data_IF_581292673961
#
_entry.id   IF_581292673961
#
_cell.length_a   1.000
_cell.length_b   1.000
_cell.length_c   1.000
_cell.angle_alpha   90.00
_cell.angle_beta   90.00
_cell.angle_gamma   90.00
#
_symmetry.space_group_name_H-M   'P 1'
#
loop_
_entity.id
_entity.type
_entity.pdbx_description
1 polymer ?
#
# COMPACT_ATOMS: atom_id res chain seq x y z
N UNK A 1 22.43 29.82 56.27
CA UNK A 1 21.20 28.95 55.41
C UNK A 1 21.87 29.41 54.24
N UNK A 2 22.62 28.33 53.57
CA UNK A 2 23.40 28.12 52.35
C UNK A 2 22.16 28.00 50.98
N UNK A 3 21.92 29.14 50.18
CA UNK A 3 21.19 28.51 49.61
C UNK A 3 21.85 27.70 48.14
N UNK A 4 21.57 26.46 48.17
CA UNK A 4 22.04 25.47 47.32
C UNK A 4 21.64 25.69 45.36
N UNK A 5 22.61 25.75 44.81
CA UNK A 5 22.65 26.79 43.61
C UNK A 5 21.38 25.09 42.94
N UNK A 6 20.23 25.81 42.10
CA UNK A 6 19.29 24.83 41.05
C UNK A 6 20.22 23.84 40.30
N UNK A 7 20.42 22.86 40.17
CA UNK A 7 21.02 21.44 39.24
C UNK A 7 20.54 22.36 37.94
N UNK A 8 21.60 22.60 36.77
CA UNK A 8 21.58 23.30 35.98
C UNK A 8 21.08 22.19 34.99
N UNK A 9 19.75 22.40 34.67
CA UNK A 9 19.23 21.37 33.58
C UNK A 9 19.85 21.56 32.16
N UNK A 10 20.52 20.97 31.76
CA UNK A 10 21.35 20.06 30.54
C UNK A 10 20.29 21.17 29.52
N UNK A 11 21.06 21.74 28.75
CA UNK A 11 20.13 22.08 27.19
C UNK A 11 19.06 21.02 26.34
N UNK A 12 18.33 21.28 26.41
CA UNK A 12 17.80 19.99 25.00
C UNK A 12 18.57 19.49 24.25
N UNK A 13 19.38 17.89 24.02
CA UNK A 13 19.89 17.81 22.85
C UNK A 13 19.33 17.29 21.78
N UNK A 14 19.96 18.23 20.55
CA UNK A 14 19.63 18.15 19.11
C UNK A 14 19.11 16.89 18.69
N UNK A 15 18.45 16.51 17.61
CA UNK A 15 18.23 14.79 17.01
C UNK A 15 19.55 14.50 16.31
N UNK A 16 20.09 15.23 16.23
CA UNK A 16 21.42 14.83 15.16
C UNK A 16 22.47 14.41 16.46
N UNK A 17 22.89 15.40 17.52
CA UNK A 17 23.36 14.76 18.78
C UNK A 17 22.96 13.25 19.81
N UNK A 18 21.27 13.44 19.35
CA UNK A 18 21.21 11.87 20.15
C UNK A 18 21.20 11.17 19.69
N UNK A 19 21.31 11.06 17.79
CA UNK A 19 21.03 10.06 16.60
C UNK A 19 22.72 9.63 16.69
N UNK A 20 23.57 10.64 16.90
CA UNK A 20 25.23 10.77 16.72
C UNK A 20 25.50 9.50 18.14
N UNK A 21 25.00 9.96 19.41
CA UNK A 21 25.63 9.07 20.51
C UNK A 21 25.10 7.58 20.58
N UNK A 22 23.95 7.11 19.80
CA UNK A 22 23.05 6.19 20.11
C UNK A 22 23.56 5.26 18.82
N UNK A 23 24.54 5.48 17.58
CA UNK A 23 25.16 5.43 16.26
C UNK A 23 26.18 4.83 17.30
N UNK A 24 26.81 6.03 17.62
CA UNK A 24 28.13 5.75 18.03
C UNK A 24 28.49 4.66 19.17
N UNK A 25 27.77 4.21 20.31
CA UNK A 25 27.40 3.74 21.38
C UNK A 25 26.93 1.68 20.51
N UNK A 26 26.24 2.12 19.26
CA UNK A 26 25.98 0.55 18.74
C UNK A 26 27.15 0.22 18.02
N UNK A 27 27.80 0.98 17.41
CA UNK A 27 28.62 0.38 16.66
C UNK A 27 30.50 0.40 17.49
N UNK A 28 29.96 0.50 18.45
CA UNK A 28 31.15 0.75 19.54
C UNK A 28 32.06 1.74 19.21
N UNK A 29 31.87 3.10 17.92
CA UNK A 29 33.09 3.73 17.79
C UNK A 29 32.74 5.29 18.14
N UNK A 30 33.46 6.89 18.68
CA UNK A 30 32.91 7.86 18.31
C UNK A 30 32.77 7.95 16.54
N UNK A 31 31.54 8.92 16.76
CA UNK A 31 31.25 9.18 15.67
C UNK A 31 30.94 10.67 15.49
N UNK A 32 31.62 11.64 14.08
CA UNK A 32 31.76 12.79 14.09
C UNK A 32 30.99 13.35 12.89
N UNK A 33 30.68 14.37 12.32
CA UNK A 33 30.31 14.50 11.07
C UNK A 33 28.71 14.55 10.84
N UNK A 34 27.71 14.67 12.01
CA UNK A 34 26.27 13.87 11.73
C UNK A 34 25.56 15.05 10.84
N UNK A 35 24.77 14.32 10.02
CA UNK A 35 24.03 15.21 9.28
C UNK A 35 22.63 13.88 9.33
N UNK A 36 21.53 14.93 9.18
CA UNK A 36 20.54 14.27 8.78
C UNK A 36 19.58 14.88 7.94
N UNK A 37 19.01 14.24 7.08
CA UNK A 37 18.26 14.93 5.97
C UNK A 37 17.15 13.87 6.04
N UNK A 38 15.66 14.39 6.11
CA UNK A 38 14.31 13.95 6.35
C UNK A 38 14.13 13.49 4.81
N UNK A 39 14.06 12.30 4.54
CA UNK A 39 13.13 12.15 3.34
C UNK A 39 11.57 12.12 2.98
N UNK A 40 11.32 12.75 1.90
CA UNK A 40 9.85 13.17 1.28
C UNK A 40 9.27 12.06 1.33
N UNK A 41 8.44 11.93 2.57
CA UNK A 41 7.70 10.70 2.48
C UNK A 41 7.68 9.82 3.65
N UNK A 42 5.99 9.55 3.95
CA UNK A 42 6.15 9.25 5.33
C UNK A 42 4.92 9.65 6.07
N UNK A 43 3.70 9.06 5.87
CA UNK A 43 2.51 9.48 6.05
C UNK A 43 2.05 9.19 7.27
N UNK A 44 2.74 8.11 8.48
CA UNK A 44 2.53 7.46 9.67
C UNK A 44 4.21 7.98 10.58
N UNK A 45 5.28 7.90 10.15
CA UNK A 45 6.46 8.46 10.56
C UNK A 45 7.14 9.21 10.23
N UNK A 46 8.40 9.88 11.00
CA UNK A 46 9.32 10.83 10.25
C UNK A 46 10.84 9.75 9.71
N UNK A 47 11.31 9.45 8.86
CA UNK A 47 12.26 8.96 8.59
C UNK A 47 13.55 10.02 7.99
N UNK A 48 14.63 9.74 8.42
CA UNK A 48 16.08 10.45 7.95
C UNK A 48 17.27 9.23 7.27
N UNK A 49 17.67 9.99 6.41
CA UNK A 49 19.07 9.34 6.09
C UNK A 49 20.49 10.20 7.61
N UNK A 50 20.91 9.28 7.99
CA UNK A 50 21.84 9.76 8.95
C UNK A 50 22.95 9.69 7.73
N UNK A 51 24.16 10.54 7.58
CA UNK A 51 25.33 10.31 7.35
C UNK A 51 26.23 10.81 8.47
N UNK A 52 27.21 10.13 8.75
CA UNK A 52 28.59 10.15 9.86
C UNK A 52 29.97 9.77 9.23
N UNK A 53 30.65 10.00 10.01
CA UNK A 53 31.97 10.17 10.20
C UNK A 53 32.33 9.12 11.54
N UNK A 54 33.24 7.96 11.55
CA UNK A 54 33.86 7.15 12.40
C UNK A 54 35.36 7.73 12.64
N UNK A 55 35.81 7.45 13.77
CA UNK A 55 36.81 8.11 14.27
C UNK A 55 37.76 7.94 13.04
N UNK A 56 37.87 6.86 12.34
CA UNK A 56 38.98 6.91 11.44
C UNK A 56 38.83 7.78 10.30
N UNK A 57 37.64 8.67 9.93
CA UNK A 57 36.98 9.16 8.98
C UNK A 57 36.14 8.62 8.06
N UNK A 58 36.00 7.10 8.06
CA UNK A 58 35.28 6.56 6.87
C UNK A 58 33.33 6.48 7.47
N UNK A 59 32.91 6.76 6.15
CA UNK A 59 31.44 6.95 6.64
C UNK A 59 30.68 6.01 6.84
N UNK A 60 30.02 6.80 7.70
CA UNK A 60 28.72 5.80 8.70
C UNK A 60 27.38 6.34 8.26
N UNK A 61 26.51 5.12 7.60
CA UNK A 61 25.39 5.77 7.09
C UNK A 61 24.43 5.01 7.65
N UNK A 62 23.23 5.64 7.87
CA UNK A 62 22.25 4.80 8.82
C UNK A 62 20.54 5.51 8.60
N UNK A 63 19.76 4.93 8.72
CA UNK A 63 18.36 5.91 8.60
C UNK A 63 17.86 5.46 9.72
N UNK A 64 17.01 6.37 9.83
CA UNK A 64 16.47 6.88 11.39
C UNK A 64 14.92 7.15 11.42
N UNK A 65 14.12 5.89 11.69
CA UNK A 65 12.87 5.55 11.73
C UNK A 65 12.51 5.58 13.13
N UNK A 66 11.33 7.21 13.15
CA UNK A 66 11.14 7.46 14.44
C UNK A 66 9.38 7.84 14.34
N UNK A 67 8.54 7.46 15.30
CA UNK A 67 7.24 8.08 15.50
C UNK A 67 7.51 9.60 15.45
N UNK A 68 6.19 10.41 15.61
CA UNK A 68 5.91 11.63 15.58
C UNK A 68 6.13 12.16 17.54
N UNK A 69 7.23 12.98 17.88
CA UNK A 69 7.27 13.18 19.53
C UNK A 69 6.06 13.46 20.07
N UNK A 70 6.14 12.52 21.07
CA UNK A 70 4.28 12.70 21.42
C UNK A 70 3.29 12.34 21.36
N UNK A 71 3.62 10.98 19.99
CA UNK A 71 2.53 10.58 19.10
C UNK A 71 3.07 9.40 19.18
N UNK A 72 2.38 8.07 18.40
CA UNK A 72 3.17 7.18 18.54
C UNK A 72 2.92 5.70 18.72
N UNK A 73 3.33 4.77 18.47
CA UNK A 73 3.16 3.21 19.48
C UNK A 73 4.10 2.18 19.50
N UNK A 74 4.78 2.66 20.31
CA UNK A 74 6.09 1.67 21.22
C UNK A 74 6.12 0.66 20.95
N UNK A 75 4.91 -0.48 20.84
CA UNK A 75 4.19 -1.63 21.30
C UNK A 75 5.16 -2.41 19.42
N UNK A 76 4.42 -1.05 18.91
CA UNK A 76 4.21 -1.35 17.24
C UNK A 76 5.79 -1.23 16.73
N UNK A 77 6.91 -0.66 16.94
CA UNK A 77 7.99 -0.12 16.77
C UNK A 77 8.85 -0.98 17.68
N UNK A 78 8.49 -1.94 18.44
CA UNK A 78 9.45 -2.69 19.27
C UNK A 78 9.10 -3.50 18.10
N UNK A 79 7.62 -4.54 17.86
CA UNK A 79 7.51 -5.49 17.37
C UNK A 79 8.22 -5.75 16.12
N UNK A 80 8.20 -4.05 15.02
CA UNK A 80 9.16 -4.38 14.20
C UNK A 80 10.93 -4.69 13.98
N UNK A 81 11.10 -4.29 15.12
CA UNK A 81 12.47 -3.85 15.80
C UNK A 81 12.78 -5.33 15.90
N UNK A 82 12.13 -6.03 16.49
CA UNK A 82 11.84 -7.75 16.87
C UNK A 82 11.73 -8.86 15.56
N UNK A 83 10.95 -8.46 14.45
CA UNK A 83 10.78 -8.81 13.24
C UNK A 83 12.27 -8.40 12.57
N UNK A 84 12.61 -7.24 12.52
CA UNK A 84 13.79 -7.24 11.53
C UNK A 84 15.13 -8.15 11.88
N UNK A 85 15.02 -8.49 13.47
CA UNK A 85 16.31 -9.31 13.95
C UNK A 85 16.24 -10.63 13.51
N UNK A 86 14.44 -10.87 13.79
CA UNK A 86 14.60 -12.54 13.76
C UNK A 86 14.63 -13.04 12.52
N UNK A 87 13.96 -12.13 11.02
CA UNK A 87 14.23 -12.38 9.97
C UNK A 87 15.48 -12.15 9.16
N UNK A 88 16.72 -11.74 9.66
CA UNK A 88 17.59 -11.20 9.62
C UNK A 88 18.60 -12.76 10.16
N UNK A 89 18.40 -13.40 11.09
CA UNK A 89 18.55 -14.55 12.00
C UNK A 89 18.33 -15.65 10.83
N UNK A 90 17.32 -15.69 10.27
CA UNK A 90 16.73 -16.84 9.45
C UNK A 90 17.37 -16.58 7.85
N UNK A 91 18.17 -15.51 7.70
CA UNK A 91 19.11 -15.12 6.05
C UNK A 91 18.60 -14.29 5.85
N UNK A 92 16.79 -13.93 6.39
CA UNK A 92 16.14 -12.71 5.65
C UNK A 92 17.08 -11.55 5.04
N UNK A 93 17.13 -11.04 3.58
CA UNK A 93 17.85 -10.21 3.20
C UNK A 93 17.12 -8.73 4.17
N UNK A 94 17.65 -8.19 4.86
CA UNK A 94 16.64 -6.90 5.85
C UNK A 94 18.15 -5.69 6.47
N UNK A 95 17.62 -4.41 6.27
CA UNK A 95 18.29 -4.01 6.85
C UNK A 95 19.10 -4.14 8.16
N UNK A 96 20.14 -4.23 8.69
CA UNK A 96 21.07 -4.50 10.14
C UNK A 96 20.32 -3.01 11.08
N UNK A 97 19.81 -3.49 12.08
CA UNK A 97 18.74 -2.86 13.40
C UNK A 97 20.18 -2.54 14.22
N UNK A 98 20.75 -1.40 14.14
CA UNK A 98 21.68 -1.02 15.32
C UNK A 98 21.49 -0.52 16.67
N UNK A 99 20.25 -0.05 16.65
CA UNK A 99 19.21 0.64 17.53
C UNK A 99 17.87 0.41 17.45
N UNK A 100 17.11 0.28 18.88
CA UNK A 100 15.78 0.08 18.94
C UNK A 100 15.30 0.67 20.32
N UNK A 101 14.14 1.87 20.74
CA UNK A 101 13.76 1.68 21.82
C UNK A 101 12.56 2.41 22.16
N UNK A 102 11.73 2.69 22.75
CA UNK A 102 10.54 3.40 22.99
C UNK A 102 10.64 4.95 23.25
N UNK A 103 12.41 5.46 23.36
CA UNK A 103 12.80 6.93 23.81
C UNK A 103 14.11 6.94 23.77
N UNK A 104 14.99 8.25 23.30
CA UNK A 104 16.15 8.70 23.95
C UNK A 104 16.72 9.86 23.54
N UNK A 105 17.63 10.68 24.44
CA UNK A 105 17.50 12.00 24.86
C UNK A 105 18.03 12.63 23.54
N UNK A 106 17.25 13.26 22.85
CA UNK A 106 17.39 14.14 21.39
C UNK A 106 16.31 13.46 20.75
N UNK A 107 16.04 12.49 20.83
CA UNK A 107 14.78 11.59 19.83
C UNK A 107 13.62 11.45 20.27
N UNK A 108 13.14 11.15 21.52
CA UNK A 108 12.02 11.45 22.35
C UNK A 108 11.03 10.76 22.27
N UNK A 109 11.60 9.96 20.75
CA UNK A 109 10.25 9.24 20.41
C UNK A 109 10.42 7.70 20.43
N UNK A 110 9.37 6.92 20.30
CA UNK A 110 10.11 5.52 19.76
C UNK A 110 10.20 5.39 18.36
N UNK A 111 11.76 4.48 18.27
CA UNK A 111 12.16 4.80 17.53
C UNK A 111 12.90 3.47 16.64
N UNK A 112 13.82 3.10 15.55
CA UNK A 112 14.64 2.12 15.03
C UNK A 112 15.55 2.96 13.97
N UNK A 113 17.13 2.65 14.74
CA UNK A 113 17.91 3.21 14.12
C UNK A 113 18.55 2.24 12.87
N UNK A 114 18.69 1.97 11.91
CA UNK A 114 18.83 0.86 11.33
C UNK A 114 20.35 0.96 10.36
N UNK A 115 20.81 0.12 9.43
CA UNK A 115 21.43 0.02 8.33
C UNK A 115 20.77 0.84 7.30
N UNK A 116 21.93 2.25 6.36
CA UNK A 116 21.19 2.56 4.94
C UNK A 116 21.46 1.49 3.80
N UNK A 117 20.60 0.80 3.45
CA UNK A 117 20.88 -0.11 2.92
C UNK A 117 20.63 0.58 0.94
N UNK A 118 21.28 0.88 0.38
CA UNK A 118 21.40 1.19 -0.98
C UNK A 118 20.89 0.52 -2.02
N UNK A 119 19.48 0.87 -3.07
CA UNK A 119 19.00 0.11 -3.56
C UNK A 119 17.69 1.07 -4.40
N UNK A 120 16.70 0.63 -5.38
CA UNK A 120 15.61 1.27 -6.01
C UNK A 120 14.85 0.48 -5.42
N UNK A 121 13.48 1.24 -4.72
CA UNK A 121 12.67 1.43 -4.43
C UNK A 121 11.26 1.69 -5.39
N UNK A 122 11.25 2.61 -6.66
CA UNK A 122 10.65 3.01 -7.34
C UNK A 122 9.86 1.82 -8.50
N UNK A 123 8.70 1.39 -8.41
CA UNK A 123 8.25 0.05 -9.03
C UNK A 123 8.34 0.36 -10.97
N UNK A 124 7.94 1.50 -10.79
CA UNK A 124 8.09 1.89 -12.43
C UNK A 124 9.63 1.81 -13.07
N UNK A 125 10.50 2.27 -12.18
CA UNK A 125 12.21 1.96 -12.38
C UNK A 125 12.33 0.57 -12.88
N UNK A 126 12.19 -0.15 -12.08
CA UNK A 126 12.42 -1.44 -11.50
C UNK A 126 11.98 -2.53 -12.67
N UNK A 127 10.37 -1.98 -13.33
CA UNK A 127 9.90 -2.72 -13.94
C UNK A 127 10.45 -2.27 -15.83
N UNK A 128 11.07 -1.03 -16.06
CA UNK A 128 11.11 -0.47 -17.56
C UNK A 128 12.68 0.11 -17.07
N UNK A 129 13.28 0.63 -16.46
CA UNK A 129 14.90 0.88 -16.77
C UNK A 129 15.47 -0.06 -17.35
N UNK A 130 16.13 0.06 -17.89
CA UNK A 130 17.36 -0.98 -18.53
C UNK A 130 18.23 -1.26 -17.52
N UNK A 131 18.83 -0.63 -16.94
CA UNK A 131 19.91 -0.85 -15.79
C UNK A 131 19.11 -2.49 -14.73
N UNK A 132 17.87 -2.39 -14.73
CA UNK A 132 17.07 -3.67 -14.24
C UNK A 132 16.62 -5.09 -15.06
N UNK A 133 17.11 -4.69 -16.25
CA UNK A 133 16.82 -5.55 -16.97
C UNK A 133 17.10 -7.19 -17.05
N UNK A 134 18.40 -7.41 -16.36
CA UNK A 134 19.16 -8.74 -16.15
C UNK A 134 18.60 -9.31 -14.98
N UNK A 135 17.93 -8.47 -13.81
CA UNK A 135 17.66 -9.00 -13.04
C UNK A 135 15.76 -9.52 -13.27
N UNK A 136 15.57 -8.99 -14.00
CA UNK A 136 13.83 -8.70 -14.11
C UNK A 136 13.15 -10.54 -14.18
N UNK A 137 13.61 -11.32 -15.19
CA UNK A 137 13.56 -12.63 -15.11
C UNK A 137 13.49 -13.52 -13.91
N UNK A 138 14.16 -13.21 -13.29
CA UNK A 138 15.02 -13.99 -12.17
C UNK A 138 13.84 -13.88 -10.77
N UNK A 139 14.07 -12.20 -10.99
CA UNK A 139 13.20 -11.69 -9.29
C UNK A 139 12.02 -12.20 -8.92
N UNK A 140 11.48 -13.24 -9.49
CA UNK A 140 9.69 -13.43 -8.90
C UNK A 140 10.18 -14.81 -8.08
N UNK A 141 11.29 -15.48 -8.83
CA UNK A 141 11.82 -16.76 -7.78
C UNK A 141 12.93 -16.27 -6.59
N UNK A 142 13.61 -15.14 -7.28
CA UNK A 142 14.09 -14.86 -5.77
C UNK A 142 13.00 -14.46 -4.62
N UNK A 143 11.88 -13.46 -4.81
CA UNK A 143 11.24 -13.09 -4.08
C UNK A 143 10.27 -14.43 -3.37
N UNK A 144 9.85 -15.27 -3.96
CA UNK A 144 9.42 -15.93 -3.66
C UNK A 144 10.26 -17.18 -2.09
N UNK A 145 11.98 -17.55 -2.69
CA UNK A 145 12.60 -18.05 -2.10
C UNK A 145 12.82 -16.98 -0.82
N UNK A 146 12.72 -15.79 -0.80
CA UNK A 146 13.15 -15.11 0.33
C UNK A 146 11.73 -14.59 1.48
N UNK A 147 10.57 -15.12 0.73
CA UNK A 147 9.36 -14.81 1.83
C UNK A 147 9.21 -16.86 2.28
N UNK A 148 10.01 -17.31 1.07
CA UNK A 148 10.01 -18.79 2.22
C UNK A 148 10.76 -18.71 3.16
N UNK A 149 12.06 -18.02 3.31
CA UNK A 149 12.91 -18.05 4.35
C UNK A 149 12.49 -17.02 5.70
N UNK A 150 11.48 -15.69 5.56
CA UNK A 150 10.93 -14.75 6.47
C UNK A 150 9.61 -16.45 6.91
N UNK A 151 8.93 -17.05 6.38
CA UNK A 151 8.24 -17.85 6.60
C UNK A 151 8.67 -18.82 7.69
N UNK A 152 10.02 -19.29 7.51
CA UNK A 152 10.85 -20.42 8.12
C UNK A 152 11.46 -19.23 10.01
N UNK A 153 11.28 -18.31 9.53
CA UNK A 153 11.50 -17.47 10.87
C UNK A 153 11.58 -18.14 11.75
N UNK A 154 11.85 -18.75 13.48
CA UNK A 154 11.10 -19.14 14.45
C UNK A 154 10.75 -18.44 15.11
N UNK A 155 9.30 -18.74 15.70
CA UNK A 155 7.88 -17.85 16.13
C UNK A 155 8.81 -17.70 17.57
N UNK A 156 9.53 -18.60 18.53
CA UNK A 156 9.81 -18.37 19.80
C UNK A 156 10.29 -16.58 20.35
N UNK A 157 10.78 -15.85 19.52
CA UNK A 157 11.06 -14.41 19.81
C UNK A 157 9.71 -13.44 18.97
N UNK A 158 8.72 -13.95 19.03
CA UNK A 158 7.51 -13.35 18.24
C UNK A 158 6.41 -12.78 18.91
N UNK A 159 6.39 -13.34 20.12
CA UNK A 159 4.75 -13.03 20.81
C UNK A 159 4.28 -11.34 21.17
N UNK A 160 5.37 -10.58 20.73
CA UNK A 160 4.62 -9.12 20.77
C UNK A 160 3.38 -8.78 19.19
N UNK A 161 3.93 -10.12 18.42
CA UNK A 161 3.30 -9.54 17.65
C UNK A 161 1.63 -10.31 17.18
N UNK A 162 1.02 -9.57 16.41
CA UNK A 162 -0.66 -10.00 16.29
C UNK A 162 -0.86 -11.38 16.03
N UNK A 163 -2.19 -11.90 16.62
CA UNK A 163 -2.31 -13.70 15.91
C UNK A 163 -3.79 -13.20 15.82
N UNK A 164 -4.32 -12.87 14.76
CA UNK A 164 -5.16 -12.62 14.40
C UNK A 164 -6.13 -13.22 13.16
N UNK A 165 -6.88 -13.84 13.05
CA UNK A 165 -7.34 -14.09 11.90
C UNK A 165 -7.89 -12.96 10.72
N UNK A 166 -7.46 -12.78 10.03
CA UNK A 166 -7.32 -11.37 8.79
C UNK A 166 -8.75 -11.28 8.23
N UNK A 167 -9.41 -12.67 7.98
CA UNK A 167 -10.42 -12.11 7.29
C UNK A 167 -11.58 -11.33 8.11
N UNK A 168 -11.19 -12.24 9.47
CA UNK A 168 -12.58 -11.93 10.00
C UNK A 168 -11.89 -9.61 11.09
N UNK A 169 -10.88 -10.00 10.55
CA UNK A 169 -10.24 -8.23 10.81
C UNK A 169 -10.44 -7.33 9.76
N UNK A 170 -10.76 -8.05 8.19
CA UNK A 170 -10.75 -6.92 7.34
C UNK A 170 -12.28 -6.95 7.77
N UNK A 171 -13.29 -7.89 7.79
CA UNK A 171 -14.64 -7.82 7.71
C UNK A 171 -14.96 -6.63 8.72
N UNK A 172 -14.35 -6.61 9.61
CA UNK A 172 -15.04 -6.34 11.06
C UNK A 172 -14.44 -3.91 10.65
N UNK A 173 -13.39 -4.12 10.04
CA UNK A 173 -13.26 -2.73 9.43
C UNK A 173 -14.20 -2.65 8.46
N UNK A 174 -14.40 -3.43 7.29
CA UNK A 174 -15.48 -3.16 6.34
C UNK A 174 -17.19 -2.70 7.26
N UNK A 175 -17.73 -3.73 8.11
CA UNK A 175 -18.80 -3.35 9.34
C UNK A 175 -18.82 -1.80 9.67
N UNK A 176 -17.65 -1.67 10.30
CA UNK A 176 -17.74 -0.30 11.05
C UNK A 176 -18.04 1.06 10.11
N UNK A 177 -17.20 0.73 8.33
CA UNK A 177 -17.71 1.31 7.71
C UNK A 177 -18.72 2.08 7.10
N UNK A 178 -20.01 1.31 7.80
CA UNK A 178 -21.82 1.11 7.41
C UNK A 178 -22.03 1.81 6.17
N UNK A 179 -20.84 1.08 4.84
CA UNK A 179 -21.18 1.47 3.70
C UNK A 179 -20.80 0.18 2.98
N UNK A 180 -22.31 -0.69 2.93
CA UNK A 180 -22.14 -1.69 2.09
C UNK A 180 -22.58 -2.24 0.67
N UNK A 181 -20.91 -3.00 -0.02
CA UNK A 181 -21.39 -2.63 -0.89
C UNK A 181 -21.54 -3.91 -2.01
N UNK A 182 -22.03 -4.13 -2.80
CA UNK A 182 -22.51 -4.96 -3.51
C UNK A 182 -20.88 -6.29 -3.60
N UNK A 183 -19.67 -5.96 -4.51
CA UNK A 183 -18.91 -6.45 -4.64
C UNK A 183 -17.90 -6.78 -3.11
N UNK A 184 -17.98 -6.47 -2.54
CA UNK A 184 -17.50 -6.71 -1.27
C UNK A 184 -18.23 -7.83 -0.33
N UNK A 185 -19.32 -7.84 -0.51
CA UNK A 185 -20.47 -9.05 0.15
C UNK A 185 -20.15 -10.35 -0.84
N UNK A 186 -20.35 -10.06 -1.92
CA UNK A 186 -19.73 -11.05 -3.04
C UNK A 186 -18.29 -11.93 -2.76
N UNK A 187 -17.49 -10.98 -2.35
CA UNK A 187 -16.30 -11.66 -2.08
C UNK A 187 -15.84 -12.09 -0.78
N UNK A 188 -16.84 -11.52 0.76
CA UNK A 188 -16.36 -12.06 1.91
C UNK A 188 -17.06 -13.33 1.86
N UNK A 189 -18.27 -13.37 0.86
CA UNK A 189 -19.13 -14.89 0.74
C UNK A 189 -18.22 -15.88 0.38
N UNK A 190 -17.81 -15.48 -0.94
CA UNK A 190 -16.76 -16.24 -1.70
C UNK A 190 -15.77 -16.93 -0.99
N UNK A 191 -15.13 -16.04 -0.42
CA UNK A 191 -14.10 -16.80 0.58
C UNK A 191 -14.49 -17.39 1.49
N UNK A 192 -15.46 -17.54 2.74
CA UNK A 192 -15.84 -18.10 3.57
C UNK A 192 -15.94 -19.41 2.77
N UNK A 193 -17.19 -19.55 1.66
CA UNK A 193 -17.20 -20.56 1.03
C UNK A 193 -16.27 -21.76 -0.06
N UNK A 194 -14.90 -20.85 0.14
CA UNK A 194 -13.87 -21.29 -0.25
C UNK A 194 -12.42 -21.15 0.61
N UNK A 195 -12.57 -21.39 1.62
CA UNK A 195 -11.83 -21.05 2.57
C UNK A 195 -10.71 -22.60 2.37
N UNK A 196 -9.20 -21.91 2.40
CA UNK A 196 -8.06 -23.38 2.00
C UNK A 196 -7.89 -24.35 3.46
N UNK A 197 -7.49 -25.14 3.04
CA UNK A 197 -6.66 -25.89 4.59
C UNK A 197 -6.11 -25.12 5.21
N UNK A 198 -5.85 -25.40 6.58
CA UNK A 198 -4.85 -24.86 7.91
C UNK A 198 -3.80 -25.07 7.22
N UNK A 199 -3.12 -24.23 7.25
CA UNK A 199 -1.44 -24.08 7.26
C UNK A 199 -1.31 -23.59 8.67
N UNK A 200 0.39 -24.54 8.93
CA UNK A 200 0.58 -24.21 10.03
C UNK A 200 1.65 -22.51 10.32
N UNK A 201 1.19 -22.03 11.47
CA UNK A 201 1.38 -20.19 11.69
C UNK A 201 2.98 -20.23 11.32
N UNK A 202 3.07 -19.12 10.84
CA UNK A 202 4.17 -18.47 10.60
C UNK A 202 4.45 -17.11 11.01
N UNK A 203 5.48 -16.27 10.64
CA UNK A 203 6.22 -14.98 10.30
C UNK A 203 5.55 -14.61 9.13
N UNK A 204 4.58 -13.53 9.25
CA UNK A 204 4.16 -13.25 7.72
C UNK A 204 4.14 -11.51 7.89
N UNK A 205 4.77 -10.77 7.00
CA UNK A 205 4.88 -10.30 6.52
C UNK A 205 4.11 -8.66 6.75
N UNK A 206 2.93 -9.10 5.56
CA UNK A 206 1.50 -8.10 5.28
C UNK A 206 1.97 -7.56 4.58
N UNK A 207 2.75 -7.10 4.30
CA UNK A 207 3.01 -6.17 3.03
C UNK A 207 3.72 -6.17 2.16
N UNK A 208 4.43 -7.32 1.95
CA UNK A 208 5.14 -7.95 0.99
C UNK A 208 4.75 -7.30 -0.91
N UNK A 209 5.19 -5.95 -1.03
CA UNK A 209 4.95 -5.89 -2.36
C UNK A 209 6.31 -4.99 -2.74
N UNK A 210 6.47 -4.75 -4.24
CA UNK A 210 7.52 -3.72 -5.04
C UNK A 210 7.90 -2.43 -4.04
N UNK A 211 7.12 -1.98 -3.72
CA UNK A 211 7.57 -0.78 -3.29
C UNK A 211 7.98 -0.71 -1.47
N UNK A 212 8.17 -1.54 -1.17
CA UNK A 212 8.47 -2.36 0.12
C UNK A 212 10.15 -3.08 -0.27
N UNK A 213 10.54 -3.15 -1.48
CA UNK A 213 12.07 -3.50 -2.01
C UNK A 213 12.69 -2.39 -2.14
N UNK A 214 14.00 -3.10 -1.68
CA UNK A 214 15.44 -2.29 -2.38
C UNK A 214 16.22 -3.25 -3.06
N UNK A 215 16.33 -2.84 -4.24
CA UNK A 215 16.72 -3.27 -5.68
C UNK A 215 17.63 -3.21 -6.24
N UNK A 216 18.80 -3.77 -6.31
CA UNK A 216 19.79 -3.02 -7.40
C UNK A 216 19.91 -4.37 -8.78
N UNK A 217 21.04 -3.94 -9.49
CA UNK A 217 20.89 -4.32 -10.70
C UNK A 217 20.77 -5.75 -10.91
N UNK A 218 21.81 -6.29 -9.70
CA UNK A 218 21.84 -7.84 -9.84
C UNK A 218 20.78 -8.74 -8.38
N UNK A 219 19.71 -7.91 -7.99
CA UNK A 219 18.75 -8.86 -7.30
C UNK A 219 18.55 -7.92 -6.37
N UNK A 220 17.81 -8.94 -5.20
CA UNK A 220 17.29 -8.02 -4.15
C UNK A 220 18.18 -7.92 -2.43
N UNK A 221 18.19 -6.65 -2.24
CA UNK A 221 19.30 -6.33 -1.30
C UNK A 221 18.76 -6.59 -0.28
N UNK A 222 16.96 -5.62 0.11
CA UNK A 222 16.33 -5.80 1.27
C UNK A 222 14.86 -5.80 1.45
N UNK A 223 14.27 -6.41 2.39
CA UNK A 223 12.78 -6.38 2.78
C UNK A 223 12.40 -5.30 3.98
N UNK A 224 11.73 -3.93 3.07
CA UNK A 224 11.44 -2.91 4.22
C UNK A 224 10.15 -2.86 4.66
N UNK A 225 9.63 -2.25 5.71
CA UNK A 225 8.15 -2.29 6.00
C UNK A 225 7.91 -2.99 6.79
N UNK A 226 8.02 -3.21 8.23
CA UNK A 226 7.22 -4.53 8.70
C UNK A 226 6.77 -4.36 9.88
N UNK A 227 5.83 -3.24 10.29
CA UNK A 227 5.12 -2.03 10.59
C UNK A 227 3.59 -3.26 10.72
N UNK A 228 3.11 -4.24 9.22
CA UNK A 228 1.93 -4.82 9.58
C UNK A 228 2.65 -6.09 9.64
N UNK A 229 3.67 -6.95 10.14
CA UNK A 229 3.77 -8.16 10.63
C UNK A 229 3.19 -8.74 11.68
N UNK A 230 2.96 -9.51 11.45
CA UNK A 230 1.76 -10.55 11.99
C UNK A 230 2.32 -12.41 12.16
N UNK A 231 1.53 -13.06 13.26
CA UNK A 231 1.46 -14.48 12.89
C UNK A 231 0.10 -15.09 12.18
N UNK A 232 0.45 -15.70 11.31
CA UNK A 232 -0.63 -16.31 10.26
C UNK A 232 -0.51 -16.77 9.13
N UNK A 233 -0.84 -17.05 8.53
CA UNK A 233 -0.82 -17.91 7.52
C UNK A 233 0.12 -17.51 6.16
N UNK A 234 1.41 -17.94 5.99
CA UNK A 234 2.28 -17.35 5.07
C UNK A 234 1.74 -17.26 3.45
N UNK A 235 1.17 -17.79 3.24
CA UNK A 235 0.32 -17.47 1.59
C UNK A 235 -0.19 -16.53 1.79
N UNK A 236 -0.93 -15.37 2.34
CA UNK A 236 -0.77 -14.19 2.94
C UNK A 236 0.27 -13.17 2.32
N UNK A 237 1.52 -13.63 2.12
CA UNK A 237 2.07 -12.78 1.44
C UNK A 237 2.79 -13.16 0.66
N UNK A 238 2.80 -14.22 -0.28
CA UNK A 238 2.24 -14.78 -1.80
C UNK A 238 0.75 -14.10 -2.52
N UNK A 239 0.30 -14.67 -2.08
CA UNK A 239 -0.89 -13.51 -2.49
C UNK A 239 -1.21 -12.22 -2.65
N UNK A 240 -0.68 -11.30 -1.81
CA UNK A 240 -0.47 -9.99 -1.50
C UNK A 240 0.15 -9.63 -2.97
N UNK A 241 1.43 -10.16 -2.70
CA UNK A 241 2.49 -9.83 -3.63
C UNK A 241 1.35 -10.13 -5.18
N UNK A 242 0.90 -10.75 -5.39
CA UNK A 242 0.34 -11.24 -6.97
C UNK A 242 -1.15 -10.10 -6.98
N UNK A 243 -1.63 -9.34 -6.18
CA UNK A 243 -2.48 -8.72 -6.26
C UNK A 243 -2.79 -7.55 -6.86
N UNK A 244 -3.68 -7.06 -8.37
CA UNK A 244 -3.37 -6.08 -9.09
C UNK A 244 -2.58 -4.66 -8.90
N UNK A 245 -3.39 -4.54 -8.16
CA UNK A 245 -2.64 -2.97 -7.20
C UNK A 245 -1.40 -3.10 -7.15
N UNK A 246 -0.54 -3.80 -7.06
CA UNK A 246 1.09 -3.93 -7.24
C UNK A 246 1.65 -4.23 -8.02
N UNK A 247 0.99 -4.38 -9.14
CA UNK A 247 2.02 -4.08 -10.38
C UNK A 247 1.88 -3.17 -11.24
N UNK A 248 1.48 -2.48 -10.60
CA UNK A 248 1.80 -0.69 -11.47
C UNK A 248 1.36 -0.62 -12.65
N UNK A 249 0.37 -1.06 -13.16
CA UNK A 249 0.10 -1.82 -14.40
C UNK A 249 1.00 -2.15 -15.72
N UNK A 250 1.79 -3.19 -15.18
CA UNK A 250 2.41 -4.24 -16.02
C UNK A 250 1.28 -5.38 -15.78
N UNK A 251 1.33 -6.23 -16.49
CA UNK A 251 0.41 -7.63 -16.97
C UNK A 251 0.68 -8.56 -16.13
N UNK A 252 2.51 -9.10 -15.40
CA UNK A 252 2.83 -9.47 -15.23
C UNK A 252 2.22 -10.22 -13.92
N UNK A 253 1.80 -10.75 -12.91
CA UNK A 253 1.50 -11.01 -11.86
C UNK A 253 2.11 -11.19 -10.47
N UNK A 254 3.37 -10.96 -10.94
CA UNK A 254 4.57 -11.01 -9.72
C UNK A 254 4.59 -9.64 -9.63
N UNK A 255 3.82 -8.86 -8.79
CA UNK A 255 4.54 -7.08 -8.59
C UNK A 255 4.63 -6.43 -10.32
N UNK A 256 4.13 -7.59 -11.71
CA UNK A 256 4.50 -6.50 -12.43
C UNK A 256 6.00 -7.36 -12.92
N UNK A 257 6.51 -7.99 -12.37
CA UNK A 257 7.66 -8.63 -13.02
C UNK A 257 8.12 -9.95 -13.27
N UNK A 258 7.52 -10.95 -13.07
CA UNK A 258 6.91 -12.78 -13.02
C UNK A 258 6.11 -13.24 -12.89
N UNK A 259 6.32 -14.68 -13.33
CA UNK A 259 5.02 -15.80 -12.96
C UNK A 259 4.55 -15.88 -11.88
N UNK A 260 3.21 -16.57 -11.32
CA UNK A 260 3.23 -17.32 -9.95
C UNK A 260 3.95 -18.41 -10.25
N UNK A 261 4.24 -19.14 -11.06
CA UNK A 261 5.18 -20.30 -11.47
C UNK A 261 6.63 -20.04 -10.58
N UNK A 262 7.06 -19.20 -11.19
CA UNK A 262 8.54 -18.36 -10.63
C UNK A 262 8.22 -18.32 -8.99
N UNK A 263 7.37 -17.27 -9.35
CA UNK A 263 7.44 -17.29 -7.38
C UNK A 263 6.97 -18.56 -6.27
N UNK A 264 6.52 -19.02 -6.91
CA UNK A 264 6.09 -20.64 -5.96
C UNK A 264 7.11 -21.38 -6.39
N UNK A 265 7.86 -21.52 -7.12
CA UNK A 265 9.31 -22.41 -7.43
C UNK A 265 10.52 -21.79 -6.69
N UNK A 266 10.61 -20.34 -6.42
CA UNK A 266 11.12 -19.73 -5.48
C UNK A 266 10.82 -20.18 -4.08
N UNK A 267 9.52 -20.39 -3.69
CA UNK A 267 9.01 -20.32 -2.27
C UNK A 267 9.13 -22.08 -1.83
N UNK A 268 8.59 -23.03 -2.96
CA UNK A 268 9.35 -24.37 -2.60
C UNK A 268 10.32 -24.65 -2.23
N UNK A 269 11.15 -24.26 -3.25
CA UNK A 269 12.89 -24.32 -2.99
C UNK A 269 13.46 -24.06 -1.71
N UNK A 270 12.39 -22.88 -0.92
CA UNK A 270 13.73 -22.53 0.51
C UNK A 270 12.55 -23.41 1.31
N UNK A 271 11.32 -23.46 1.39
CA UNK A 271 10.37 -24.46 2.26
C UNK A 271 10.23 -25.69 2.35
N UNK A 272 10.50 -26.66 1.15
CA UNK A 272 9.54 -27.54 0.66
C UNK A 272 8.63 -27.97 0.27
N UNK A 273 7.98 -27.17 0.85
CA UNK A 273 5.74 -27.01 0.26
C UNK A 273 5.71 -26.06 -0.71
N UNK A 274 4.59 -26.51 -1.65
CA UNK A 274 4.44 -25.83 -2.53
C UNK A 274 3.03 -25.61 -2.85
N UNK A 275 2.57 -24.12 -2.68
CA UNK A 275 1.19 -24.07 -2.64
C UNK A 275 0.73 -23.94 -4.05
N UNK A 276 -0.72 -24.89 -3.73
CA UNK A 276 -1.56 -25.48 -4.65
C UNK A 276 -2.02 -23.77 -5.55
N UNK A 277 -2.39 -24.02 -6.54
CA UNK A 277 -2.98 -22.75 -7.74
C UNK A 277 -4.36 -22.01 -7.26
N UNK A 278 -5.32 -23.13 -6.32
CA UNK A 278 -6.85 -22.88 -5.47
C UNK A 278 -5.96 -21.96 -4.66
N UNK A 279 -5.24 -22.48 -3.30
CA UNK A 279 -4.74 -21.59 -2.45
C UNK A 279 -4.17 -20.30 -2.77
N UNK A 280 -3.04 -20.73 -3.98
CA UNK A 280 -2.43 -18.95 -4.23
C UNK A 280 -3.80 -17.94 -4.75
N UNK A 281 -4.64 -18.68 -5.50
CA UNK A 281 -5.49 -17.48 -5.66
C UNK A 281 -6.83 -17.45 -4.87
N UNK A 282 -6.59 -17.89 -3.19
CA UNK A 282 -7.36 -17.59 -2.57
C UNK A 282 -6.91 -16.66 -1.63
N UNK A 283 -5.85 -16.49 -1.43
CA UNK A 283 -4.88 -15.68 -0.89
C UNK A 283 -5.02 -14.29 -1.82
N UNK A 284 -4.80 -14.45 -3.12
CA UNK A 284 -4.70 -13.23 -4.43
C UNK A 284 -6.33 -12.44 -4.18
N UNK A 285 -7.10 -13.17 -3.79
CA UNK A 285 -8.65 -13.14 -3.93
C UNK A 285 -8.96 -12.19 -2.27
N UNK A 286 -8.49 -12.93 -1.03
CA UNK A 286 -8.54 -12.41 0.22
C UNK A 286 -7.40 -11.13 -0.34
N UNK A 287 -6.40 -10.34 -0.50
CA UNK A 287 -5.62 -9.45 -0.81
C UNK A 287 -6.34 -8.56 -1.36
N UNK A 288 -6.82 -9.14 -2.44
CA UNK A 288 -7.89 -8.08 -3.40
C UNK A 288 -8.99 -7.04 -2.57
N UNK A 289 -9.26 -8.08 -1.94
CA UNK A 289 -10.77 -7.50 -0.88
C UNK A 289 -9.94 -6.68 0.54
N UNK A 290 -9.10 -7.19 1.01
CA UNK A 290 -8.08 -6.29 2.07
C UNK A 290 -7.62 -5.43 1.62
N UNK A 291 -6.93 -5.06 0.65
CA UNK A 291 -6.97 -3.50 -0.19
C UNK A 291 -8.26 -3.12 -0.83
N UNK A 292 -9.23 -3.82 -1.13
CA UNK A 292 -10.21 -2.70 -1.46
C UNK A 292 -11.05 -2.16 -0.05
N UNK A 293 -11.27 -2.77 1.04
CA UNK A 293 -11.58 -2.01 2.57
C UNK A 293 -10.88 -1.05 2.99
N UNK A 294 -9.43 -1.63 2.38
CA UNK A 294 -8.56 -0.80 3.45
C UNK A 294 -8.46 0.50 2.69
N UNK A 295 -8.28 0.74 1.40
CA UNK A 295 -8.23 2.04 0.41
C UNK A 295 -9.30 2.50 0.76
N UNK A 296 -11.01 1.99 1.10
CA UNK A 296 -12.03 3.02 1.79
C UNK A 296 -11.91 3.31 3.11
N UNK A 297 -11.57 2.68 3.77
CA UNK A 297 -10.72 3.38 4.83
C UNK A 297 -9.76 4.03 5.17
N UNK A 298 -9.24 4.13 4.27
CA UNK A 298 -8.18 5.73 4.18
C UNK A 298 -9.17 6.60 3.72
N UNK A 299 -9.79 6.37 2.53
CA UNK A 299 -10.85 7.27 1.95
C UNK A 299 -11.56 8.15 3.28
N UNK A 300 -12.02 7.15 4.00
CA UNK A 300 -13.27 7.60 4.98
C UNK A 300 -12.69 8.68 5.84
N UNK A 301 -11.36 8.65 6.30
CA UNK A 301 -10.37 9.63 6.99
C UNK A 301 -10.20 10.65 6.74
N UNK A 302 -10.49 11.29 5.48
CA UNK A 302 -10.71 12.25 4.89
C UNK A 302 -12.39 12.68 4.39
N UNK A 303 -12.94 11.91 4.38
CA UNK A 303 -14.61 12.18 4.37
C UNK A 303 -14.76 12.71 5.79
N UNK A 304 -15.01 11.60 6.82
CA UNK A 304 -15.29 12.21 7.99
C UNK A 304 -14.39 13.72 8.63
N UNK A 305 -13.57 14.04 7.74
CA UNK A 305 -13.06 15.21 8.15
C UNK A 305 -12.23 14.83 9.00
N UNK A 306 -11.53 13.74 9.75
CA UNK A 306 -10.57 13.24 10.69
C UNK A 306 -9.04 13.70 10.50
N UNK A 307 -9.04 13.45 9.13
CA UNK A 307 -7.46 14.12 8.24
C UNK A 307 -8.06 14.83 6.98
N UNK A 308 -7.60 15.97 6.47
CA UNK A 308 -7.56 16.80 5.15
C UNK A 308 -6.25 17.02 4.62
N UNK A 309 -6.47 15.48 3.81
CA UNK A 309 -5.32 14.48 2.80
C UNK A 309 -6.43 14.75 1.18
N UNK A 310 -5.02 15.63 0.25
CA UNK A 310 -5.57 15.31 -1.17
C UNK A 310 -4.91 14.03 -1.74
N UNK A 311 -4.56 13.09 -0.89
CA UNK A 311 -3.89 11.95 -1.58
C UNK A 311 -4.96 10.48 -0.77
N UNK A 312 -5.51 10.68 0.39
CA UNK A 312 -6.56 10.27 0.43
C UNK A 312 -7.62 9.97 -0.30
N UNK A 313 -8.26 11.42 -0.28
CA UNK A 313 -9.28 11.80 -1.85
C UNK A 313 -9.20 11.34 -3.09
N UNK A 314 -7.67 11.36 -3.36
CA UNK A 314 -7.65 10.80 -4.38
C UNK A 314 -7.75 9.02 -4.68
N UNK A 315 -7.17 8.26 -3.41
CA UNK A 315 -7.47 7.12 -3.10
C UNK A 315 -9.20 6.57 -3.09
N UNK A 316 -9.86 7.37 -2.38
CA UNK A 316 -11.17 7.08 -2.40
C UNK A 316 -11.97 7.41 -3.98
N UNK A 317 -11.44 7.73 -4.83
CA UNK A 317 -11.90 7.62 -6.56
C UNK A 317 -11.26 6.69 -7.18
N UNK A 318 -10.14 5.90 -6.69
CA UNK A 318 -9.70 4.78 -7.23
C UNK A 318 -10.03 3.29 -6.39
N UNK A 319 -10.81 3.89 -5.42
CA UNK A 319 -11.21 2.13 -4.88
C UNK A 319 -12.20 1.61 -6.06
N UNK A 320 -12.84 2.27 -7.45
CA UNK A 320 -13.69 1.19 -7.84
C UNK A 320 -12.76 0.48 -9.04
N UNK A 321 -11.35 0.75 -8.85
CA UNK A 321 -10.56 -0.06 -9.74
C UNK A 321 -10.28 -0.98 -8.80
N UNK A 322 -10.01 -1.54 -7.47
CA UNK A 322 -10.13 -2.56 -6.53
C UNK A 322 -11.41 -3.36 -6.64
N UNK A 323 -12.53 -2.54 -6.66
CA UNK A 323 -14.22 -3.03 -7.04
C UNK A 323 -14.21 -3.82 -8.31
N UNK A 324 -13.36 -3.51 -9.22
CA UNK A 324 -12.90 -4.61 -10.82
C UNK A 324 -12.26 -5.49 -10.50
N UNK A 325 -11.16 -5.17 -9.66
CA UNK A 325 -10.12 -6.45 -9.45
C UNK A 325 -10.33 -7.46 -9.14
N UNK A 326 -11.62 -7.18 -7.79
CA UNK A 326 -12.08 -8.42 -6.60
C UNK A 326 -13.35 -9.26 -7.50
N UNK A 327 -13.90 -8.71 -8.37
CA UNK A 327 -14.89 -8.97 -9.79
C UNK A 327 -14.44 -9.75 -10.58
N UNK A 328 -13.16 -9.30 -11.11
CA UNK A 328 -12.49 -10.10 -12.81
C UNK A 328 -11.62 -11.36 -11.42
N UNK A 329 -10.64 -10.84 -10.19
CA UNK A 329 -10.47 -12.74 -10.00
C UNK A 329 -11.20 -13.29 -9.46
N UNK A 330 -12.25 -12.92 -9.17
CA UNK A 330 -13.54 -13.83 -8.55
C UNK A 330 -14.15 -14.47 -9.95
N UNK A 331 -14.07 -13.79 -11.07
CA UNK A 331 -14.78 -14.40 -12.32
C UNK A 331 -16.20 -13.88 -12.21
N UNK A 332 -16.21 -12.69 -11.79
CA UNK A 332 -17.59 -12.41 -11.48
C UNK A 332 -17.93 -10.85 -13.16
N UNK A 333 -16.89 -10.64 -12.99
CA UNK A 333 -16.99 -9.22 -14.38
C UNK A 333 -17.64 -9.71 -15.35
N UNK A 334 -18.63 -8.79 -15.82
CA UNK A 334 -19.07 -9.07 -17.28
C UNK A 334 -18.70 -7.22 -18.21
N UNK A 335 -17.91 -8.02 -19.22
CA UNK A 335 -17.27 -6.99 -19.90
C UNK A 335 -18.48 -6.64 -21.11
N UNK A 336 -19.40 -7.33 -21.00
CA UNK A 336 -20.64 -6.85 -22.31
C UNK A 336 -21.62 -5.46 -22.21
N UNK A 337 -21.36 -4.89 -20.84
CA UNK A 337 -22.17 -4.11 -20.48
C UNK A 337 -21.34 -2.65 -21.34
N UNK A 338 -22.90 -2.42 -22.34
CA UNK A 338 -21.75 -1.02 -22.41
C UNK A 338 -22.18 0.08 -21.60
N UNK A 339 -21.69 0.88 -21.66
CA UNK A 339 -22.29 1.82 -20.72
C UNK A 339 -22.33 3.20 -21.97
N UNK A 340 -23.78 4.11 -22.45
CA UNK A 340 -24.08 4.38 -22.83
C UNK A 340 -22.86 6.21 -22.93
N UNK A 341 -22.53 6.60 -23.88
CA UNK A 341 -22.13 7.94 -23.83
C UNK A 341 -23.04 8.89 -23.72
N UNK A 342 -22.75 9.93 -22.60
CA UNK A 342 -23.58 11.43 -22.94
C UNK A 342 -23.42 11.59 -24.49
N UNK A 343 -24.66 12.36 -24.52
CA UNK A 343 -24.32 13.31 -25.42
C UNK A 343 -24.42 14.88 -25.47
N UNK A 344 -23.16 15.45 -26.09
CA UNK A 344 -22.64 16.72 -25.97
C UNK A 344 -23.37 17.52 -25.99
N UNK A 345 -24.14 18.37 -25.22
CA UNK A 345 -24.81 19.58 -25.32
C UNK A 345 -24.14 20.65 -26.78
N UNK A 346 -25.12 21.60 -27.77
CA UNK A 346 -24.84 22.25 -28.38
C UNK A 346 -24.81 23.38 -27.45
N UNK A 347 -23.19 23.66 -27.63
CA UNK A 347 -22.24 25.14 -27.01
C UNK A 347 -22.87 25.83 -27.73
N UNK A 348 -23.00 27.37 -27.22
CA UNK A 348 -22.63 28.64 -27.99
C UNK A 348 -21.39 29.66 -27.66
N UNK A 349 -20.88 30.54 -28.46
CA UNK A 349 -20.21 31.06 -28.02
C UNK A 349 -19.86 31.83 -26.80
N UNK A 350 -21.06 31.98 -26.21
CA UNK A 350 -20.97 32.33 -24.54
C UNK A 350 -20.90 31.31 -23.71
N UNK A 351 -21.08 30.01 -24.22
CA UNK A 351 -20.82 28.86 -22.97
C UNK A 351 -19.88 28.31 -22.84
N UNK A 352 -19.04 29.37 -23.25
CA UNK A 352 -17.42 28.71 -23.60
C UNK A 352 -16.44 29.52 -22.74
N UNK A 353 -15.15 29.23 -21.67
CA UNK A 353 -15.32 27.54 -21.16
C UNK A 353 -16.32 27.26 -20.72
N UNK A 354 -16.53 25.90 -20.83
CA UNK A 354 -17.42 25.26 -20.00
C UNK A 354 -16.64 24.63 -18.87
N UNK A 355 -17.44 24.49 -17.40
CA UNK A 355 -16.52 24.33 -16.38
C UNK A 355 -15.80 22.96 -16.89
N UNK A 356 -15.76 21.77 -17.67
CA UNK A 356 -14.94 20.59 -17.89
C UNK A 356 -13.92 21.16 -18.93
N UNK A 357 -14.08 22.40 -19.92
CA UNK A 357 -12.72 22.94 -20.22
C UNK A 357 -12.15 23.77 -19.54
N UNK A 358 -12.72 24.19 -18.74
CA UNK A 358 -11.66 24.96 -17.11
C UNK A 358 -10.90 23.65 -16.21
N UNK A 359 -11.64 22.93 -16.37
CA UNK A 359 -10.92 21.94 -15.45
C UNK A 359 -9.50 20.96 -16.25
N UNK A 360 -10.28 20.70 -17.41
CA UNK A 360 -9.04 20.28 -18.42
C UNK A 360 -7.84 21.13 -18.35
N UNK A 361 -8.09 22.44 -19.01
CA UNK A 361 -7.02 23.60 -18.65
C UNK A 361 -6.46 23.91 -17.71
N UNK A 362 -6.70 23.96 -16.19
CA UNK A 362 -6.06 23.97 -15.00
C UNK A 362 -5.41 22.54 -14.66
N UNK A 363 -5.68 21.22 -15.06
CA UNK A 363 -5.52 20.29 -14.62
C UNK A 363 -4.32 20.01 -15.73
N UNK A 364 -4.15 20.74 -16.86
CA UNK A 364 -2.95 20.38 -18.21
C UNK A 364 -1.67 21.67 -17.62
N UNK A 365 -2.53 23.06 -17.18
CA UNK A 365 -1.30 23.85 -16.46
C UNK A 365 -0.87 23.43 -15.42
N UNK A 366 -1.11 22.60 -14.54
CA UNK A 366 -0.92 22.41 -13.23
C UNK A 366 0.43 21.26 -13.89
N UNK A 367 0.07 20.55 -14.32
CA UNK A 367 1.04 19.04 -14.85
C UNK A 367 2.45 19.96 -15.67
N UNK A 368 1.54 19.99 -17.04
CA UNK A 368 2.64 20.54 -17.75
C UNK A 368 3.69 22.07 -17.84
N UNK A 369 3.03 22.50 -17.19
CA UNK A 369 3.63 23.95 -17.23
C UNK A 369 4.25 23.92 -15.66
N UNK A 370 3.71 24.10 -14.72
CA UNK A 370 3.93 24.44 -13.40
C UNK A 370 5.06 23.28 -12.66
N UNK A 371 4.35 21.79 -12.70
CA UNK A 371 4.55 20.69 -12.57
C UNK A 371 6.02 19.92 -13.00
N UNK A 372 6.50 20.67 -14.02
CA UNK A 372 7.23 20.56 -15.25
C UNK A 372 8.63 21.21 -15.15
N UNK A 373 8.19 22.35 -14.55
CA UNK A 373 9.09 23.17 -14.25
C UNK A 373 9.86 22.99 -12.78
N UNK A 374 9.35 22.72 -12.05
CA UNK A 374 9.58 22.37 -10.72
C UNK A 374 11.15 21.41 -10.21
N UNK A 375 11.91 21.85 -9.56
CA UNK A 375 13.40 21.51 -9.17
C UNK A 375 13.29 20.19 -8.12
N UNK A 376 14.35 19.30 -8.02
CA UNK A 376 14.40 18.36 -7.61
C UNK A 376 14.22 18.63 -5.89
N UNK A 377 14.61 19.79 -5.43
CA UNK A 377 14.21 19.94 -3.78
C UNK A 377 13.18 20.32 -3.61
N UNK A 378 11.89 20.35 -4.54
CA UNK A 378 10.46 20.19 -4.71
C UNK A 378 10.05 19.16 -5.55
N UNK A 379 10.54 18.35 -5.27
CA UNK A 379 9.91 17.16 -5.30
C UNK A 379 8.19 16.56 -4.48
N UNK A 380 8.00 17.20 -3.52
CA UNK A 380 6.73 16.80 -2.78
C UNK A 380 5.31 17.95 -3.14
N UNK A 381 6.03 19.00 -3.47
CA UNK A 381 5.05 19.76 -4.34
C UNK A 381 4.53 19.28 -6.07
N UNK A 382 5.75 19.18 -6.35
CA UNK A 382 5.42 18.67 -7.69
C UNK A 382 4.40 16.80 -7.77
N UNK A 383 4.76 16.54 -6.61
CA UNK A 383 3.90 15.07 -6.72
C UNK A 383 2.29 15.89 -5.87
N UNK A 384 2.26 16.63 -5.24
CA UNK A 384 0.46 16.97 -4.77
C UNK A 384 0.11 17.62 -6.20
N UNK A 385 0.79 18.51 -6.88
CA UNK A 385 0.47 18.84 -8.40
C UNK A 385 -0.48 17.94 -9.36
N UNK A 386 0.88 16.44 -9.07
CA UNK A 386 -0.03 16.23 -10.15
C UNK A 386 -1.19 15.07 -9.47
N UNK A 387 -1.00 15.21 -8.08
CA UNK A 387 -3.21 14.83 -7.29
C UNK A 387 -3.95 15.52 -7.97
N UNK A 388 -3.57 17.06 -7.80
CA UNK A 388 -4.55 17.82 -8.12
C UNK A 388 -5.48 17.78 -9.66
N UNK A 389 -4.13 17.81 -10.54
CA UNK A 389 -4.04 17.62 -12.14
C UNK A 389 -5.42 16.31 -12.11
N UNK A 390 -5.11 15.06 -11.65
CA UNK A 390 -5.48 13.90 -12.46
C UNK A 390 -6.75 14.05 -11.07
N UNK A 391 -7.32 14.46 -10.16
CA UNK A 391 -8.24 14.87 -9.08
C UNK A 391 -9.62 15.77 -10.33
N UNK A 392 -9.02 17.02 -10.54
CA UNK A 392 -9.55 17.57 -11.80
C UNK A 392 -9.98 17.48 -12.98
N UNK A 393 -8.67 16.25 -13.57
CA UNK A 393 -9.29 15.61 -14.76
C UNK A 393 -10.45 14.86 -14.15
N UNK A 394 -10.53 13.75 -13.68
CA UNK A 394 -11.65 13.19 -12.71
C UNK A 394 -12.79 13.74 -12.34
N UNK A 395 -12.79 15.10 -12.05
CA UNK A 395 -13.88 15.84 -12.02
C UNK A 395 -14.24 16.04 -13.52
N UNK A 396 -13.58 16.85 -14.54
CA UNK A 396 -14.05 17.54 -16.27
C UNK A 396 -14.49 15.36 -16.51
N UNK A 397 -14.55 14.58 -16.16
CA UNK A 397 -15.23 13.52 -16.86
C UNK A 397 -16.25 12.81 -15.96
N UNK A 398 -16.55 13.48 -15.21
CA UNK A 398 -17.70 13.02 -14.73
C UNK A 398 -18.79 14.30 -14.83
N UNK A 399 -18.36 15.01 -15.03
CA UNK A 399 -19.71 16.43 -15.33
C UNK A 399 -19.76 15.87 -17.18
N UNK A 400 -18.49 15.07 -17.96
CA UNK A 400 -18.81 15.34 -19.17
C UNK A 400 -19.76 13.66 -19.13
N UNK A 401 -19.48 12.91 -18.45
CA UNK A 401 -20.40 11.61 -18.10
C UNK A 401 -22.04 11.59 -18.53
N UNK A 402 -22.24 13.26 -17.68
CA UNK A 402 -23.89 13.18 -17.76
C UNK A 402 -24.38 12.07 -16.68
N UNK A 403 -25.83 11.96 -17.51
CA UNK A 403 -26.70 11.27 -15.92
C UNK A 403 -26.95 9.90 -16.38
N UNK A 404 -26.29 9.35 -18.12
CA UNK A 404 -26.51 8.48 -18.80
C UNK A 404 -25.72 6.72 -17.75
N UNK A 405 -24.85 7.26 -17.49
CA UNK A 405 -24.30 6.13 -17.02
C UNK A 405 -24.79 5.35 -15.59
N UNK A 406 -25.38 6.56 -14.94
CA UNK A 406 -26.42 6.45 -13.74
C UNK A 406 -27.61 5.92 -13.75
N UNK A 407 -28.34 6.37 -14.68
CA UNK A 407 -29.07 5.78 -15.44
C UNK A 407 -29.46 4.48 -16.06
N UNK A 408 -28.13 3.84 -16.71
CA UNK A 408 -27.67 2.43 -16.72
C UNK A 408 -27.81 1.43 -15.48
N UNK A 409 -26.80 2.35 -14.34
CA UNK A 409 -26.69 1.69 -12.97
C UNK A 409 -27.98 1.12 -12.33
N UNK A 410 -29.02 2.66 -12.16
CA UNK A 410 -30.57 2.38 -11.67
C UNK A 410 -31.19 1.38 -12.25
N UNK A 411 -31.54 1.69 -13.81
CA UNK A 411 -31.94 0.51 -14.75
C UNK A 411 -31.88 -0.97 -14.01
N UNK A 412 -30.12 -1.02 -14.10
CA UNK A 412 -29.64 -2.56 -13.55
C UNK A 412 -29.95 -2.90 -12.61
N UNK A 413 -29.96 -2.55 -11.19
CA UNK A 413 -30.30 -2.30 -10.14
C UNK A 413 -31.45 -1.99 -9.97
N UNK A 414 -32.75 -1.70 -10.72
CA UNK A 414 -34.27 -1.85 -10.71
C UNK A 414 -35.06 -3.26 -11.24
N UNK A 415 -34.13 -3.97 -12.29
CA UNK A 415 -34.25 -5.10 -12.97
C UNK A 415 -34.14 -6.23 -11.82
N UNK A 416 -33.05 -6.30 -10.70
CA UNK A 416 -33.00 -7.07 -9.41
C UNK A 416 -34.04 -6.49 -8.23
N UNK A 417 -35.38 -5.11 -8.81
CA UNK A 417 -36.08 -5.18 -7.41
C UNK A 417 -34.80 -4.06 -6.55
N UNK A 418 -34.37 -3.92 -6.89
CA UNK A 418 -32.98 -2.94 -5.90
C UNK A 418 -33.17 -1.65 -6.27
N UNK A 419 -33.05 -0.49 -5.03
CA UNK A 419 -33.29 0.89 -5.27
C UNK A 419 -32.06 1.40 -5.20
N UNK A 420 -31.01 0.25 -4.74
CA UNK A 420 -29.79 1.26 -4.44
C UNK A 420 -28.79 -0.29 -4.34
N UNK A 421 -27.46 0.25 -4.53
CA UNK A 421 -26.34 -0.81 -3.90
C UNK A 421 -26.15 -1.06 -3.13
N UNK A 422 -26.43 -0.45 -1.58
CA UNK A 422 -26.59 -0.84 -0.68
C UNK A 422 -27.52 -2.07 -0.34
N UNK A 423 -28.57 -1.85 -1.00
CA UNK A 423 -29.76 -2.83 -0.75
C UNK A 423 -29.35 -4.16 -1.42
N UNK A 424 -28.73 -3.84 -2.76
CA UNK A 424 -28.46 -5.09 -3.50
C UNK A 424 -27.39 -5.88 -2.77
N UNK A 425 -26.39 -4.77 -1.85
CA UNK A 425 -25.49 -5.70 -1.23
C UNK A 425 -26.20 -6.29 0.63
N UNK A 426 -27.00 -5.64 0.47
CA UNK A 426 -27.66 -6.16 2.29
C UNK A 426 -28.52 -7.80 1.67
N UNK A 427 -28.97 -7.76 0.16
CA UNK A 427 -29.57 -9.00 0.13
C UNK A 427 -28.77 -9.96 -0.32
N UNK A 428 -27.33 -9.94 -0.97
CA UNK A 428 -26.65 -10.79 -0.70
C UNK A 428 -25.91 -11.37 0.30
N UNK A 429 -25.99 -10.59 1.14
CA UNK A 429 -25.23 -10.62 2.18
C UNK A 429 -26.76 -11.54 2.95
N UNK A 430 -27.49 -11.29 3.02
CA UNK A 430 -29.03 -11.88 3.60
C UNK A 430 -28.82 -13.55 2.50
N UNK A 431 -28.17 -13.34 1.59
CA UNK A 431 -28.21 -14.86 0.62
C UNK A 431 -29.73 -14.56 0.05
N UNK A 432 -30.23 -13.67 -0.19
CA UNK A 432 -31.32 -13.81 -1.13
C UNK A 432 -31.40 -13.30 -2.58
N UNK A 433 -30.21 -12.97 -2.49
CA UNK A 433 -29.95 -13.16 -4.04
C UNK A 433 -28.72 -13.52 -3.96
N UNK A 434 -28.06 -14.51 -4.73
CA UNK A 434 -26.80 -14.91 -5.26
C UNK A 434 -26.06 -14.10 -6.42
N UNK A 435 -25.03 -14.25 -6.39
CA UNK A 435 -23.41 -13.13 -7.02
C UNK A 435 -23.42 -14.04 -7.91
N UNK A 436 -23.79 -15.50 -8.40
CA UNK A 436 -23.61 -16.21 -9.60
C UNK A 436 -24.56 -15.83 -10.73
N UNK A 437 -25.76 -15.18 -10.37
CA UNK A 437 -26.95 -14.91 -11.29
C UNK A 437 -26.73 -13.76 -12.43
N UNK A 438 -26.70 -14.28 -13.00
CA UNK A 438 -26.29 -13.51 -14.42
C UNK A 438 -26.92 -11.92 -14.40
N UNK A 439 -27.75 -11.08 -14.09
CA UNK A 439 -28.56 -10.67 -13.58
C UNK A 439 -27.68 -9.32 -12.27
N UNK A 440 -26.91 -10.16 -11.34
CA UNK A 440 -26.88 -9.71 -10.50
C UNK A 440 -24.98 -9.26 -11.09
N UNK A 441 -24.46 -10.32 -11.86
CA UNK A 441 -22.87 -10.01 -12.20
C UNK A 441 -23.28 -8.46 -12.91
N UNK A 442 -24.12 -8.79 -13.72
CA UNK A 442 -24.25 -7.57 -14.69
C UNK A 442 -24.38 -6.52 -14.14
N UNK A 443 -25.58 -6.44 -13.10
CA UNK A 443 -25.69 -4.94 -11.83
C UNK A 443 -24.40 -4.41 -11.53
N UNK A 444 -23.52 -5.50 -10.83
CA UNK A 444 -22.41 -5.44 -10.33
C UNK A 444 -21.44 -4.49 -11.10
N UNK A 445 -21.28 -5.86 -12.31
CA UNK A 445 -20.31 -4.71 -13.39
C UNK A 445 -20.63 -3.25 -13.98
N UNK A 446 -21.51 -3.66 -14.27
CA UNK A 446 -22.21 -1.99 -14.89
C UNK A 446 -22.05 -1.09 -13.68
N UNK A 447 -22.33 -1.19 -12.31
CA UNK A 447 -22.10 -0.10 -11.53
C UNK A 447 -20.03 0.21 -11.55
N UNK A 448 -19.75 -0.78 -11.38
CA UNK A 448 -17.82 -0.57 -11.26
C UNK A 448 -17.68 -0.27 -11.82
N UNK A 449 -17.78 -0.66 -13.64
CA UNK A 449 -17.61 -0.04 -14.73
C UNK A 449 -17.85 1.40 -14.95
N UNK A 450 -19.23 2.01 -14.04
CA UNK A 450 -19.38 3.49 -14.84
C UNK A 450 -18.68 4.13 -13.94
N UNK A 451 -18.16 3.64 -12.40
CA UNK A 451 -17.43 4.84 -11.82
C UNK A 451 -16.08 4.84 -12.56
N UNK A 452 -15.07 3.34 -13.41
CA UNK A 452 -13.90 3.18 -13.28
C UNK A 452 -13.94 3.51 -14.70
N UNK A 453 -14.38 4.53 -15.77
CA UNK A 453 -14.76 4.89 -16.59
C UNK A 453 -14.01 6.37 -16.49
N UNK A 454 -14.92 7.05 -15.53
CA UNK A 454 -14.93 8.00 -15.01
C UNK A 454 -13.25 8.30 -14.23
N UNK A 455 -13.11 7.50 -13.07
CA UNK A 455 -12.13 7.42 -12.56
C UNK A 455 -10.77 7.34 -13.31
N UNK A 456 -10.50 6.40 -13.98
CA UNK A 456 -9.66 5.70 -14.61
C UNK A 456 -9.82 5.28 -15.67
N UNK A 457 -10.06 5.11 -17.01
CA UNK A 457 -10.84 4.71 -18.02
C UNK A 457 -9.68 3.77 -19.04
N UNK A 458 -8.23 4.27 -18.54
CA UNK A 458 -7.52 3.00 -19.21
C UNK A 458 -6.94 1.93 -18.08
N UNK A 459 -7.71 1.95 -17.26
CA UNK A 459 -7.89 0.68 -16.54
C UNK A 459 -8.72 -0.66 -16.96
N UNK A 460 -9.57 -0.63 -17.73
CA UNK A 460 -10.44 -1.94 -18.31
C UNK A 460 -9.79 -1.65 -19.88
N UNK A 461 -8.47 -1.44 -20.37
CA UNK A 461 -8.04 -1.60 -21.78
C UNK A 461 -6.89 -2.74 -21.45
#
# INVERSE_FOLDING_TARGET
>A
MDVMPESAAGQPLSLEAGVGRILGGAIGKTVADISLRQFTGGASRQVYAVEARDEAGEPVRAVLRRDPPGQGDAQRMRAEAVCLRAAAAAGVPVPEVFAAADTAPGIDAPYLLMERVEGESIPRKLQRDPEFEQMRPGLADELGHVLGLIHRTPLDTLDILDDHDPLTTIEQIYRDLDDPRPVVEAGLRWLRENSPEDHPKALVHGDFRLGNFLIAPDGLRAVLDWELAHVGNPIEDLGWLCVRAWRFGADAPVGGLGTREQLVDGYERATGYRPSTTELHWWEVFGTLKWLVLSRFQAERHFSGTERSLELAAIGRRVCESEYDLLDVLGLLETSAAIPASAEPVATVHDRPSPTEILELVAATLGADIGAASTPEQGRSRYLLRVCANLLGIAARELSAGPAAGDAVRSSLGALGCDSERELAERLRAGTLSCLEDSVRQAMSTAVRARLLVANPRYVR
#
